data_IF_391041851645
#
_entry.id   IF_391041851645
#
_cell.length_a   1.000
_cell.length_b   1.000
_cell.length_c   1.000
_cell.angle_alpha   90.00
_cell.angle_beta   90.00
_cell.angle_gamma   90.00
#
_symmetry.space_group_name_H-M   'P 1'
#
loop_
_entity.id
_entity.type
_entity.pdbx_description
1 polymer ?
#
# COMPACT_ATOMS: atom_id res chain seq x y z
N UNK A 1 -6.02 -25.29 2.04
CA UNK A 1 -6.14 -24.86 0.91
C UNK A 1 -4.34 -24.12 0.86
N UNK A 2 -3.86 -23.90 2.02
CA UNK A 2 -2.23 -23.72 1.71
C UNK A 2 -1.10 -24.73 1.16
N UNK A 3 -1.34 -25.73 1.63
CA UNK A 3 -0.57 -27.02 2.06
C UNK A 3 -0.05 -27.51 0.34
N UNK A 4 -1.05 -27.05 -1.09
CA UNK A 4 -0.01 -27.47 -2.13
C UNK A 4 0.48 -26.35 -3.09
N UNK A 5 1.05 -25.35 -2.19
CA UNK A 5 2.17 -24.32 -2.47
C UNK A 5 2.90 -24.50 -1.15
N UNK A 6 3.14 -25.21 -0.75
CA UNK A 6 4.62 -25.33 -0.07
C UNK A 6 4.92 -26.70 -0.08
N UNK A 7 6.17 -26.58 -0.16
CA UNK A 7 6.60 -28.52 0.64
C UNK A 7 7.95 -27.91 0.91
N UNK A 8 8.41 -29.00 1.65
CA UNK A 8 9.60 -29.43 2.89
C UNK A 8 10.24 -27.48 3.37
N UNK A 9 9.14 -26.63 3.94
CA UNK A 9 9.47 -25.48 4.89
C UNK A 9 9.69 -24.61 3.48
N UNK A 10 9.27 -24.94 2.19
CA UNK A 10 9.51 -23.32 1.23
C UNK A 10 8.40 -23.65 0.48
N UNK A 11 7.76 -22.28 -0.84
CA UNK A 11 6.98 -22.19 -1.36
C UNK A 11 7.34 -23.55 -2.45
N UNK A 12 6.73 -23.75 -3.63
CA UNK A 12 7.26 -24.23 -4.61
C UNK A 12 8.33 -23.35 -5.72
N UNK A 13 9.21 -23.75 -5.31
CA UNK A 13 10.27 -23.00 -6.67
C UNK A 13 10.09 -22.36 -8.14
N UNK A 14 9.22 -23.30 -8.67
CA UNK A 14 9.13 -22.86 -10.18
C UNK A 14 7.96 -21.99 -9.98
N UNK A 15 6.91 -22.00 -9.44
CA UNK A 15 5.83 -21.03 -9.01
C UNK A 15 6.50 -19.30 -8.75
N UNK A 16 7.21 -19.70 -7.62
CA UNK A 16 7.79 -18.40 -6.67
C UNK A 16 8.78 -17.66 -7.75
N UNK A 17 9.69 -18.74 -8.39
CA UNK A 17 10.66 -17.95 -9.44
C UNK A 17 9.68 -16.92 -10.43
N UNK A 18 8.60 -17.27 -10.73
CA UNK A 18 7.92 -16.59 -12.15
C UNK A 18 7.25 -15.69 -11.60
N UNK A 19 6.44 -15.67 -10.18
CA UNK A 19 5.97 -14.00 -9.47
C UNK A 19 6.94 -13.33 -8.68
N UNK A 20 8.43 -13.86 -8.59
CA UNK A 20 9.83 -13.21 -7.95
C UNK A 20 10.09 -12.38 -9.56
N UNK A 21 9.93 -13.02 -11.03
CA UNK A 21 10.40 -12.19 -11.88
C UNK A 21 9.26 -11.51 -12.46
N UNK A 22 8.28 -11.88 -12.25
CA UNK A 22 6.69 -10.99 -12.70
C UNK A 22 7.09 -9.74 -11.84
N UNK A 23 6.93 -9.64 -10.37
CA UNK A 23 7.12 -8.57 -9.50
C UNK A 23 8.28 -7.74 -10.05
N UNK A 24 9.30 -8.46 -10.29
CA UNK A 24 10.86 -7.42 -10.54
C UNK A 24 9.98 -6.77 -11.51
N UNK A 25 9.74 -7.25 -12.86
CA UNK A 25 9.42 -6.44 -14.23
C UNK A 25 8.89 -5.50 -13.29
N UNK A 26 7.66 -5.42 -13.21
CA UNK A 26 6.28 -4.94 -12.60
C UNK A 26 7.20 -3.72 -11.80
N UNK A 27 8.22 -3.71 -10.88
CA UNK A 27 8.89 -2.99 -9.94
C UNK A 27 10.62 -1.66 -11.10
N UNK A 28 10.87 -3.04 -12.15
CA UNK A 28 11.17 -1.79 -13.32
C UNK A 28 10.27 -0.77 -14.32
N UNK A 29 9.32 -1.52 -13.95
CA UNK A 29 8.30 -0.53 -15.00
C UNK A 29 7.86 0.52 -13.83
N UNK A 30 7.57 0.57 -12.89
CA UNK A 30 7.07 1.41 -11.77
C UNK A 30 8.21 2.76 -11.30
N UNK A 31 9.35 2.23 -11.50
CA UNK A 31 10.84 2.67 -11.53
C UNK A 31 10.99 4.11 -12.51
N UNK A 32 10.56 3.77 -13.80
CA UNK A 32 9.87 4.52 -14.89
C UNK A 32 8.64 5.69 -14.70
N UNK A 33 7.98 5.81 -14.11
CA UNK A 33 6.78 6.43 -13.88
C UNK A 33 7.21 7.71 -13.02
N UNK A 34 6.80 8.39 -13.54
CA UNK A 34 6.99 9.72 -12.55
C UNK A 34 6.09 9.98 -11.55
N UNK A 35 5.15 9.26 -11.87
CA UNK A 35 3.69 10.01 -11.21
C UNK A 35 4.71 9.14 -9.13
N UNK A 36 4.63 7.70 -9.68
CA UNK A 36 5.22 6.99 -8.83
C UNK A 36 6.61 7.52 -8.28
N UNK A 37 7.08 8.46 -8.34
CA UNK A 37 8.47 8.98 -7.99
C UNK A 37 7.74 10.43 -6.98
N UNK A 38 6.81 11.57 -7.77
CA UNK A 38 6.11 12.18 -7.19
C UNK A 38 5.49 12.02 -5.88
N UNK A 39 5.25 10.63 -5.99
CA UNK A 39 4.08 10.31 -4.77
C UNK A 39 5.06 9.83 -3.89
N UNK A 40 6.10 9.27 -4.20
CA UNK A 40 6.82 8.62 -2.92
C UNK A 40 7.84 9.78 -2.29
N UNK A 41 7.89 10.92 -3.05
CA UNK A 41 8.83 12.09 -2.41
C UNK A 41 8.23 13.03 -1.79
N UNK A 42 6.45 12.99 -1.70
CA UNK A 42 5.54 13.63 -1.06
C UNK A 42 5.24 12.66 0.28
N UNK A 43 5.37 11.37 0.01
CA UNK A 43 5.46 10.51 1.59
C UNK A 43 6.76 10.77 2.48
N UNK A 44 7.56 10.75 1.88
CA UNK A 44 8.85 11.04 2.42
C UNK A 44 8.79 12.46 3.30
N UNK A 45 8.40 13.64 2.72
CA UNK A 45 7.69 14.83 3.01
C UNK A 45 6.98 14.93 4.05
N UNK A 46 6.00 14.09 3.61
CA UNK A 46 4.33 14.57 4.61
C UNK A 46 4.86 13.33 5.52
N UNK A 47 5.18 11.96 6.39
CA UNK A 47 5.21 11.50 6.75
C UNK A 47 6.65 11.37 8.03
N UNK A 48 6.40 11.23 9.05
CA UNK A 48 8.03 10.57 9.86
C UNK A 48 7.79 9.46 10.40
N UNK A 49 6.88 8.49 10.50
CA UNK A 49 7.03 7.07 10.43
C UNK A 49 7.38 6.54 8.99
N UNK A 50 8.98 6.00 9.60
CA UNK A 50 9.60 5.26 8.34
C UNK A 50 8.53 4.14 7.34
N UNK A 51 7.65 3.67 7.92
CA UNK A 51 6.60 2.95 7.55
C UNK A 51 5.73 3.42 6.19
N UNK A 52 5.86 4.90 6.19
CA UNK A 52 4.64 5.54 5.69
C UNK A 52 5.86 6.32 4.75
N UNK A 53 7.21 5.75 4.41
CA UNK A 53 8.38 6.90 3.87
C UNK A 53 8.91 5.33 2.45
N UNK A 54 8.57 4.48 2.85
CA UNK A 54 8.78 3.64 1.82
C UNK A 54 8.02 3.42 0.59
N UNK A 55 8.12 2.74 -0.18
CA UNK A 55 7.48 1.99 -1.36
C UNK A 55 6.87 1.03 -0.54
N UNK A 56 4.97 0.74 -1.32
CA UNK A 56 4.14 -0.69 -1.08
C UNK A 56 5.26 -1.57 -1.46
N UNK A 57 5.15 -1.52 -2.34
CA UNK A 57 6.22 -2.98 -2.99
C UNK A 57 7.78 -3.05 -3.02
N UNK A 58 8.86 -3.25 -2.18
CA UNK A 58 10.47 -3.19 -2.02
C UNK A 58 11.15 -2.31 -3.65
N UNK A 59 12.39 -2.15 -3.29
CA UNK A 59 12.58 -2.25 -4.42
C UNK A 59 13.65 -3.46 -5.31
N UNK A 60 13.75 -2.89 -6.29
CA UNK A 60 13.94 -4.04 -6.82
C UNK A 60 15.50 -5.01 -6.75
N UNK A 61 16.57 -3.93 -5.83
CA UNK A 61 17.65 -5.02 -5.46
C UNK A 61 17.35 -6.10 -4.38
N UNK A 62 16.32 -5.06 -3.05
CA UNK A 62 15.92 -6.11 -2.45
C UNK A 62 15.06 -7.68 -2.97
N UNK A 63 13.75 -7.09 -3.70
CA UNK A 63 13.29 -8.49 -4.46
C UNK A 63 14.47 -9.11 -4.70
N UNK A 64 15.61 -9.14 -5.68
CA UNK A 64 16.08 -9.99 -6.33
C UNK A 64 16.64 -10.74 -5.02
N UNK A 65 17.13 -10.53 -4.06
CA UNK A 65 17.42 -10.85 -2.60
C UNK A 65 16.62 -12.30 -2.36
N UNK A 66 15.43 -12.07 -2.52
CA UNK A 66 14.19 -12.53 -1.24
C UNK A 66 14.41 -13.75 -2.03
N UNK A 67 14.06 -15.02 -1.25
CA UNK A 67 13.94 -16.68 -1.68
C UNK A 67 13.38 -17.18 -0.91
N UNK A 68 12.59 -18.27 -1.87
CA UNK A 68 11.41 -18.81 -1.32
C UNK A 68 11.33 -19.21 0.15
N UNK A 69 12.62 -19.83 0.75
CA UNK A 69 12.85 -20.36 2.01
C UNK A 69 12.45 -19.06 2.62
N UNK A 70 12.67 -17.65 2.67
CA UNK A 70 12.75 -16.66 3.44
C UNK A 70 11.38 -16.15 3.19
N UNK A 71 10.57 -15.84 2.10
CA UNK A 71 9.49 -15.63 1.68
C UNK A 71 8.39 -17.30 2.97
N UNK A 72 8.91 -18.15 2.93
CA UNK A 72 8.18 -18.99 3.66
C UNK A 72 8.18 -19.13 5.62
N UNK A 73 9.46 -18.49 5.21
CA UNK A 73 9.38 -18.43 7.17
C UNK A 73 8.89 -17.15 7.74
N UNK A 74 8.74 -16.20 6.95
CA UNK A 74 7.81 -14.70 6.89
C UNK A 74 6.42 -15.06 7.33
N UNK A 75 6.17 -15.81 5.63
CA UNK A 75 4.37 -16.42 5.77
C UNK A 75 3.92 -17.30 7.23
N UNK A 76 5.16 -17.98 7.63
CA UNK A 76 4.71 -18.81 8.89
C UNK A 76 5.28 -18.10 10.07
N UNK A 77 5.74 -17.19 10.29
CA UNK A 77 5.77 -16.12 11.41
C UNK A 77 4.68 -14.84 11.31
N UNK A 78 4.29 -14.72 10.11
CA UNK A 78 2.57 -14.34 9.77
C UNK A 78 1.38 -14.61 10.62
N UNK A 79 0.88 -16.46 10.14
CA UNK A 79 0.37 -16.95 10.28
C UNK A 79 0.51 -17.29 12.44
N UNK A 80 1.77 -17.39 12.68
CA UNK A 80 1.84 -16.92 14.36
C UNK A 80 1.62 -16.18 15.39
N UNK A 81 1.58 -14.99 14.66
CA UNK A 81 1.76 -13.28 15.48
C UNK A 81 1.16 -12.25 14.73
N UNK A 82 0.44 -12.48 13.71
CA UNK A 82 -0.43 -11.50 13.29
C UNK A 82 -1.47 -11.52 13.03
N UNK A 83 -2.33 -10.78 13.20
CA UNK A 83 -3.63 -10.59 13.13
C UNK A 83 -4.41 -11.18 11.86
N UNK A 84 -5.17 -11.78 12.25
CA UNK A 84 -5.79 -12.52 10.81
C UNK A 84 -7.48 -12.38 10.88
N UNK A 85 -7.91 -11.09 9.97
CA UNK A 85 -8.98 -10.77 9.87
C UNK A 85 -10.01 -11.62 8.76
N UNK A 86 -11.26 -12.57 8.64
CA UNK A 86 -11.49 -13.36 7.43
C UNK A 86 -13.15 -12.56 7.28
N UNK A 87 -13.16 -12.20 6.12
CA UNK A 87 -14.60 -11.93 5.58
C UNK A 87 -14.92 -12.60 4.90
N UNK A 88 -16.37 -12.99 4.72
CA UNK A 88 -16.84 -14.28 3.79
C UNK A 88 -18.18 -13.62 3.31
N UNK A 89 -18.55 -13.63 1.90
CA UNK A 89 -19.78 -12.29 1.59
C UNK A 89 -20.18 -13.75 0.49
N UNK A 90 -21.78 -14.03 0.63
CA UNK A 90 -22.20 -15.13 -0.49
C UNK A 90 -22.98 -15.67 0.59
N UNK A 91 -24.13 -16.58 -0.41
CA UNK A 91 -24.45 -17.53 0.33
C UNK A 91 -24.29 -18.70 0.58
N UNK A 92 -24.22 -18.96 2.35
CA UNK A 92 -23.29 -20.05 3.04
C UNK A 92 -24.31 -20.58 4.30
N UNK A 93 -23.78 -21.93 5.02
CA UNK A 93 -24.69 -22.13 6.18
C UNK A 93 -23.10 -21.54 6.91
N UNK A 94 -23.62 -20.41 8.09
CA UNK A 94 -23.07 -20.15 8.86
C UNK A 94 -22.47 -20.90 9.73
N UNK A 95 -22.94 -22.22 10.38
CA UNK A 95 -22.39 -23.03 11.46
C UNK A 95 -21.35 -23.90 10.80
N UNK A 96 -21.78 -24.12 9.61
CA UNK A 96 -20.80 -25.02 8.54
C UNK A 96 -19.80 -24.42 8.30
N UNK A 97 -19.93 -23.34 7.85
CA UNK A 97 -17.90 -22.20 8.39
C UNK A 97 -17.51 -22.18 9.33
N UNK A 98 -18.49 -21.63 10.56
CA UNK A 98 -17.68 -21.84 11.95
C UNK A 98 -16.72 -23.03 12.31
N UNK A 99 -17.51 -24.37 11.90
CA UNK A 99 -17.12 -26.11 12.16
C UNK A 99 -15.71 -25.54 11.38
N UNK A 100 -15.91 -25.36 9.90
CA UNK A 100 -14.40 -25.32 8.94
C UNK A 100 -13.57 -24.56 10.06
N UNK A 101 -13.97 -23.04 10.34
CA UNK A 101 -12.88 -22.36 11.18
C UNK A 101 -12.27 -22.69 12.31
N UNK A 102 -12.83 -23.94 13.12
CA UNK A 102 -12.71 -24.07 14.03
C UNK A 102 -11.40 -25.08 14.17
N UNK A 103 -11.19 -25.82 12.98
CA UNK A 103 -10.23 -26.52 12.11
C UNK A 103 -8.83 -25.83 12.10
N UNK A 104 -8.93 -24.48 11.53
CA UNK A 104 -7.46 -24.08 12.00
C UNK A 104 -6.61 -23.84 12.82
N UNK A 105 -7.09 -24.03 13.90
CA UNK A 105 -6.74 -23.75 15.27
C UNK A 105 -5.60 -22.57 15.62
N UNK A 106 -5.56 -21.43 15.01
CA UNK A 106 -4.73 -20.53 15.40
C UNK A 106 -4.89 -19.77 16.55
N UNK A 107 -3.74 -19.76 17.10
CA UNK A 107 -2.83 -19.57 18.48
C UNK A 107 -3.99 -18.22 19.41
N UNK A 108 -4.19 -18.36 20.18
CA UNK A 108 -4.67 -17.39 20.80
C UNK A 108 -3.72 -15.79 20.61
N UNK A 109 -3.74 -14.85 20.59
CA UNK A 109 -2.73 -13.75 19.67
C UNK A 109 -3.22 -12.00 21.23
N UNK A 110 -2.23 -12.25 21.54
CA UNK A 110 -2.15 -11.15 22.80
C UNK A 110 -2.36 -10.21 22.89
N UNK A 111 -2.00 -9.86 21.44
CA UNK A 111 -1.94 -8.25 21.20
C UNK A 111 -2.07 -7.50 19.64
N UNK A 112 -3.50 -6.88 18.89
CA UNK A 112 -3.78 -5.67 18.61
C UNK A 112 -2.98 -5.02 18.27
N UNK A 113 -2.12 -5.12 16.83
CA UNK A 113 -1.15 -3.85 16.54
C UNK A 113 -2.19 -2.38 16.63
N UNK A 114 -2.22 -1.85 17.22
CA UNK A 114 -2.67 -0.55 16.98
C UNK A 114 -1.55 0.36 16.10
N UNK A 115 -1.73 0.80 14.71
CA UNK A 115 -0.41 1.52 14.38
C UNK A 115 -0.57 3.04 14.45
N UNK A 116 0.53 3.92 15.00
CA UNK A 116 0.59 5.21 15.49
C UNK A 116 1.39 5.32 14.38
N UNK A 117 0.70 6.26 13.10
CA UNK A 117 1.81 7.31 11.83
C UNK A 117 1.69 8.47 12.80
N UNK A 118 2.80 9.01 12.58
CA UNK A 118 3.24 10.19 12.75
C UNK A 118 3.47 10.84 11.46
N UNK A 119 2.60 12.30 11.12
CA UNK A 119 2.89 13.21 10.28
C UNK A 119 3.48 14.71 10.39
N UNK A 120 4.34 14.90 9.28
CA UNK A 120 5.00 16.16 10.13
C UNK A 120 4.08 17.09 9.64
N UNK A 121 3.74 17.70 10.61
CA UNK A 121 2.98 18.40 10.63
C UNK A 121 3.45 20.54 10.61
N UNK A 122 4.61 20.35 10.23
CA UNK A 122 5.61 21.55 10.33
C UNK A 122 5.43 22.19 8.96
N UNK A 123 4.89 23.37 9.02
CA UNK A 123 5.30 24.67 7.49
C UNK A 123 5.25 23.63 6.45
N UNK A 124 4.52 24.55 5.74
CA UNK A 124 5.15 24.28 3.83
C UNK A 124 6.30 23.69 3.37
N UNK A 125 6.08 22.63 3.32
CA UNK A 125 7.54 21.66 3.05
C UNK A 125 7.63 21.76 1.48
N UNK A 126 8.43 21.86 0.53
CA UNK A 126 8.73 22.04 -0.60
C UNK A 126 9.99 21.56 -1.47
N UNK A 127 9.42 20.56 -2.23
CA UNK A 127 11.16 20.21 -2.98
C UNK A 127 10.54 19.34 -4.49
N UNK A 128 11.53 19.58 -5.14
CA UNK A 128 11.12 19.53 -6.56
C UNK A 128 12.49 19.04 -6.94
N UNK A 129 12.31 17.86 -7.65
CA UNK A 129 12.77 16.91 -8.76
C UNK A 129 12.91 17.27 -9.94
N UNK A 130 14.30 18.18 -10.53
CA UNK A 130 14.49 17.73 -12.41
C UNK A 130 14.86 16.64 -12.66
N UNK A 131 14.08 16.31 -13.98
CA UNK A 131 14.52 15.32 -14.54
C UNK A 131 14.62 16.05 -16.15
N UNK A 132 15.91 15.61 -16.99
CA UNK A 132 15.96 16.61 -17.92
C UNK A 132 15.43 15.98 -19.20
N UNK A 133 14.93 14.85 -19.29
CA UNK A 133 14.13 14.07 -20.20
C UNK A 133 12.55 13.98 -20.01
N UNK A 134 12.00 14.72 -18.58
CA UNK A 134 10.76 14.55 -18.57
C UNK A 134 10.20 15.17 -19.73
N UNK A 135 8.75 14.63 -20.73
CA UNK A 135 7.81 15.73 -20.89
C UNK A 135 6.69 16.19 -20.06
N UNK A 136 6.50 16.00 -19.31
CA UNK A 136 5.74 16.39 -18.47
C UNK A 136 5.84 16.58 -16.93
N UNK A 137 5.34 17.65 -16.41
CA UNK A 137 5.65 17.90 -15.26
C UNK A 137 4.60 17.56 -14.19
N UNK A 138 4.70 16.81 -13.01
CA UNK A 138 4.12 16.77 -12.04
C UNK A 138 3.81 17.53 -10.45
N UNK A 139 2.36 17.53 -10.15
CA UNK A 139 2.31 18.55 -8.93
C UNK A 139 1.97 17.64 -7.96
N UNK A 140 2.28 17.22 -7.19
CA UNK A 140 1.97 16.30 -5.87
C UNK A 140 1.40 17.44 -5.00
N UNK A 141 0.70 17.54 -4.25
CA UNK A 141 0.66 17.78 -2.72
C UNK A 141 -0.29 17.58 -1.64
N UNK A 142 0.07 17.60 -0.46
CA UNK A 142 -0.43 16.64 0.77
C UNK A 142 -0.99 17.53 1.47
N UNK A 143 -1.83 17.65 2.25
CA UNK A 143 -2.88 18.12 3.56
C UNK A 143 -3.08 17.12 4.52
N UNK A 144 -2.41 18.18 5.86
CA UNK A 144 -3.57 17.05 7.13
C UNK A 144 -4.99 18.13 7.42
N UNK A 145 -5.85 17.14 7.51
CA UNK A 145 -6.62 17.20 8.13
C UNK A 145 -7.32 16.99 9.34
N UNK A 146 -7.48 17.35 10.65
CA UNK A 146 -7.83 16.26 11.73
C UNK A 146 -9.37 15.88 11.74
N UNK A 147 -9.55 15.04 10.56
CA UNK A 147 -10.60 14.27 10.97
C UNK A 147 -10.96 13.16 10.42
N UNK A 148 -11.32 11.81 11.17
CA UNK A 148 -11.22 10.85 11.09
C UNK A 148 -12.48 10.38 10.26
N UNK A 149 -12.13 8.80 9.90
CA UNK A 149 -12.80 7.96 8.69
C UNK A 149 -13.91 7.73 9.55
N UNK A 150 -15.12 8.04 9.12
CA UNK A 150 -16.48 7.69 9.70
C UNK A 150 -16.73 8.89 10.31
N UNK A 151 -16.35 10.09 10.88
CA UNK A 151 -16.53 11.49 11.67
C UNK A 151 -18.17 12.39 10.52
N UNK A 152 -18.55 12.90 10.81
CA UNK A 152 -19.75 13.87 10.40
C UNK A 152 -18.88 14.38 9.38
N UNK A 153 -17.54 15.25 9.62
CA UNK A 153 -17.22 16.28 8.55
C UNK A 153 -16.49 15.45 7.70
N UNK A 154 -16.16 13.97 7.90
CA UNK A 154 -15.48 12.84 6.28
C UNK A 154 -16.05 12.90 5.53
N UNK A 155 -17.86 13.02 5.02
CA UNK A 155 -18.51 13.22 3.67
C UNK A 155 -17.91 14.58 2.95
N UNK A 156 -18.18 15.93 3.67
CA UNK A 156 -17.96 16.86 3.56
C UNK A 156 -16.34 17.29 2.89
N UNK A 157 -15.19 16.75 3.47
CA UNK A 157 -13.87 16.89 3.17
C UNK A 157 -13.90 16.24 1.89
N UNK A 158 -14.31 14.87 1.57
CA UNK A 158 -14.12 14.06 0.09
C UNK A 158 -14.41 15.15 -0.88
N UNK A 159 -16.13 15.86 -0.36
CA UNK A 159 -16.86 16.43 -1.39
C UNK A 159 -15.43 17.79 -1.36
N UNK A 160 -15.27 18.33 -0.67
CA UNK A 160 -14.19 19.65 -0.78
C UNK A 160 -12.72 19.00 -1.81
N UNK A 161 -11.78 18.14 -1.48
CA UNK A 161 -11.27 17.44 -1.89
C UNK A 161 -11.28 17.18 -3.63
N UNK A 162 -12.73 16.50 -3.89
CA UNK A 162 -13.48 16.60 -5.18
C UNK A 162 -13.78 17.83 -5.87
N UNK A 163 -13.75 18.83 -5.74
CA UNK A 163 -14.02 19.94 -6.15
C UNK A 163 -12.77 20.57 -6.05
N UNK A 164 -11.55 20.34 -4.73
CA UNK A 164 -10.40 21.39 -5.53
C UNK A 164 -9.24 20.28 -6.65
N UNK A 165 -9.21 19.28 -6.71
CA UNK A 165 -8.71 18.66 -7.47
C UNK A 165 -8.90 17.48 -7.53
N UNK A 166 -9.97 16.15 -7.26
CA UNK A 166 -10.20 15.15 -7.54
C UNK A 166 -10.87 14.99 -9.13
N UNK A 167 -11.54 15.62 -9.56
CA UNK A 167 -12.04 15.29 -11.21
C UNK A 167 -11.48 16.85 -12.05
N UNK A 168 -11.78 16.14 -13.75
CA UNK A 168 -11.09 17.06 -14.26
C UNK A 168 -11.67 18.24 -15.01
N UNK A 169 -13.38 18.64 -13.68
CA UNK A 169 -13.72 19.55 -13.56
C UNK A 169 -13.55 20.74 -12.31
N UNK A 170 -12.39 19.78 -11.48
CA UNK A 170 -11.98 20.40 -10.17
C UNK A 170 -11.36 21.95 -10.49
N UNK A 171 -11.23 22.68 -9.43
CA UNK A 171 -11.00 24.20 -9.25
C UNK A 171 -9.29 24.20 -9.99
N UNK A 172 -8.63 23.14 -9.13
CA UNK A 172 -6.98 23.15 -9.94
C UNK A 172 -6.72 22.48 -11.28
N UNK A 173 -7.57 21.41 -11.78
CA UNK A 173 -7.52 20.74 -13.05
C UNK A 173 -7.89 22.29 -14.41
N UNK A 174 -9.01 23.15 -13.84
CA UNK A 174 -9.44 23.47 -14.83
C UNK A 174 -8.00 25.16 -14.79
N UNK A 175 -8.09 25.21 -13.44
CA UNK A 175 -7.35 26.78 -13.73
C UNK A 175 -5.73 26.40 -14.24
N UNK A 176 -4.88 25.26 -13.43
CA UNK A 176 -3.81 24.61 -14.07
C UNK A 176 -3.76 24.19 -15.04
N UNK A 177 -4.36 23.15 -15.78
CA UNK A 177 -4.45 22.60 -16.81
C UNK A 177 -4.90 23.08 -17.87
N UNK A 178 -5.94 23.64 -17.80
CA UNK A 178 -7.05 23.91 -18.98
C UNK A 178 -6.41 25.22 -19.15
N UNK A 179 -6.50 26.26 -18.31
CA UNK A 179 -6.24 27.54 -18.55
C UNK A 179 -4.77 28.01 -18.58
N UNK A 180 -3.39 27.49 -18.06
CA UNK A 180 -2.65 28.08 -17.66
C UNK A 180 -1.44 27.07 -18.38
N UNK A 181 -1.88 25.85 -19.47
CA UNK A 181 -1.12 24.78 -20.37
C UNK A 181 -1.06 25.56 -21.74
#
# INVERSE_FOLDING_TARGET
LLSPLAHDGAFDSSIFDIEKKNLIHELESEVENHFYHAHLELNQLFYISREMQIPRVSTVELMRQVTSETSFSVFQKMLKEDQIDIFFIGDFNELAMQEQFELFKFSDRKQILSLNYQQNFSKILREGIEQKEAHQSILEMGYHFPIQYGEDSHIPLLVLNSLLGGYAHSKLFVEVREKAS
#
